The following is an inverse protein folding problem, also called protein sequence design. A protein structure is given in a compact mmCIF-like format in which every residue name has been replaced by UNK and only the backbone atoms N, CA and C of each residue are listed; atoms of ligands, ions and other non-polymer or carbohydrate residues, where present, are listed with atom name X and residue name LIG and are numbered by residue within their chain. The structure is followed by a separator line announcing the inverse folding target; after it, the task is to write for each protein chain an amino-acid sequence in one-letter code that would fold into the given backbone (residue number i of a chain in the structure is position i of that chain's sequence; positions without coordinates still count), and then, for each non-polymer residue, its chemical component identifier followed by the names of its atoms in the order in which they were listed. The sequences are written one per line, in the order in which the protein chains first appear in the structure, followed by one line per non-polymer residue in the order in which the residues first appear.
data_IF_908846612137
#
_entry.id   IF_908846612137
#
_cell.length_a   1.000
_cell.length_b   1.000
_cell.length_c   1.000
_cell.angle_alpha   90.00
_cell.angle_beta   90.00
_cell.angle_gamma   90.00
#
_symmetry.space_group_name_H-M   'P 1'
#
loop_
_entity.id
_entity.type
_entity.pdbx_description
1 polymer ?
#
# COMPACT_ATOMS: atom_id res chain seq x y z
N UNK A 1 -29.32 -10.35 -17.70
CA UNK A 1 -28.62 -10.36 -16.83
C UNK A 1 -27.26 -10.52 -17.18
N UNK A 2 -27.07 -9.04 -16.71
CA UNK A 2 -25.72 -8.12 -17.15
C UNK A 2 -24.36 -7.70 -16.35
N UNK A 3 -23.43 -9.16 -16.20
CA UNK A 3 -22.48 -9.44 -14.76
C UNK A 3 -21.35 -8.02 -15.62
N UNK A 4 -21.31 -6.96 -14.73
CA UNK A 4 -20.48 -6.14 -14.98
C UNK A 4 -19.30 -6.57 -13.79
N UNK A 5 -18.27 -7.12 -14.92
CA UNK A 5 -16.97 -7.04 -14.03
C UNK A 5 -16.45 -6.12 -13.88
N UNK A 6 -16.47 -5.17 -13.15
CA UNK A 6 -15.10 -4.00 -13.20
C UNK A 6 -13.81 -4.71 -12.46
N UNK A 7 -13.45 -4.74 -13.27
CA UNK A 7 -11.97 -5.78 -12.89
C UNK A 7 -10.53 -4.54 -12.95
N UNK A 8 -10.57 -4.12 -11.41
CA UNK A 8 -9.30 -3.37 -11.30
C UNK A 8 -8.85 -4.57 -10.35
N UNK A 9 -8.08 -5.54 -11.01
CA UNK A 9 -7.12 -6.26 -10.67
C UNK A 9 -5.77 -6.28 -10.00
N UNK A 10 -5.76 -5.84 -8.92
CA UNK A 10 -4.50 -5.37 -8.38
C UNK A 10 -3.95 -6.46 -7.32
N UNK A 11 -2.80 -7.26 -7.48
CA UNK A 11 -2.37 -8.42 -6.73
C UNK A 11 -1.76 -8.61 -5.82
N UNK A 12 -2.46 -8.64 -3.93
CA UNK A 12 -2.10 -9.42 -3.51
C UNK A 12 -3.20 -9.98 -2.27
N UNK A 13 -2.86 -11.31 -1.93
CA UNK A 13 -3.97 -12.36 -1.20
C UNK A 13 -3.50 -12.46 0.12
N UNK A 14 -4.04 -12.25 0.92
CA UNK A 14 -3.97 -12.15 2.44
C UNK A 14 -5.43 -11.61 2.84
N UNK A 15 -6.24 -12.11 3.77
CA UNK A 15 -7.24 -12.15 4.56
C UNK A 15 -7.44 -10.47 4.96
N UNK A 16 -8.02 -9.71 4.32
CA UNK A 16 -7.64 -8.34 4.77
C UNK A 16 -9.10 -7.86 4.53
N UNK A 17 -9.16 -7.00 5.89
CA UNK A 17 -10.45 -6.12 6.84
C UNK A 17 -10.46 -4.96 5.63
N UNK A 18 -11.24 -5.12 4.31
CA UNK A 18 -11.35 -4.49 4.18
C UNK A 18 -12.49 -3.34 4.09
N UNK A 19 -12.92 -1.90 4.89
CA UNK A 19 -13.64 -1.25 5.30
C UNK A 19 -14.29 -0.11 3.67
N UNK A 20 -15.56 -0.28 3.02
CA UNK A 20 -15.86 0.74 2.25
C UNK A 20 -16.35 1.57 3.04
N UNK A 21 -15.47 3.14 2.61
CA UNK A 21 -16.70 4.44 2.83
C UNK A 21 -17.61 4.63 1.98
N UNK A 22 -19.25 4.98 2.10
CA UNK A 22 -20.17 5.22 1.74
C UNK A 22 -19.64 6.55 0.79
N UNK A 23 -19.44 7.76 1.91
CA UNK A 23 -19.70 9.05 1.58
C UNK A 23 -18.48 9.01 0.58
N UNK A 24 -17.37 8.55 0.37
CA UNK A 24 -16.45 8.66 -0.75
C UNK A 24 -16.65 8.12 -1.83
N UNK A 25 -17.62 7.17 -1.99
CA UNK A 25 -17.58 5.96 -2.59
C UNK A 25 -16.03 4.99 -2.87
N UNK A 26 -15.26 4.73 -2.08
CA UNK A 26 -14.32 4.45 -1.75
C UNK A 26 -14.12 3.05 -1.12
N UNK A 27 -12.89 2.15 -1.69
CA UNK A 27 -12.56 0.81 -0.83
C UNK A 27 -11.21 1.13 -0.26
N UNK A 28 -11.07 0.93 1.18
CA UNK A 28 -9.51 0.96 1.62
C UNK A 28 -9.25 -0.24 1.92
N UNK A 29 -8.57 -1.56 1.60
CA UNK A 29 -7.58 -2.24 2.17
C UNK A 29 -6.95 -1.59 3.21
N UNK A 30 -6.50 -2.62 4.19
CA UNK A 30 -5.11 -2.70 5.46
C UNK A 30 -4.72 -4.04 5.32
N UNK A 31 -3.49 -3.52 5.18
CA UNK A 31 -2.67 -5.00 5.03
C UNK A 31 -1.54 -4.29 5.96
N UNK A 32 -1.75 -5.41 7.48
CA UNK A 32 -0.43 -5.20 8.38
C UNK A 32 0.64 -5.08 8.21
N UNK A 33 0.98 -6.18 7.39
CA UNK A 33 2.51 -5.97 6.99
C UNK A 33 2.95 -6.96 5.29
N UNK A 34 4.10 -6.86 4.76
CA UNK A 34 4.54 -7.01 3.37
C UNK A 34 6.01 -7.45 3.37
N UNK A 35 6.78 -8.68 3.46
CA UNK A 35 8.08 -9.07 3.61
C UNK A 35 7.78 -10.22 2.74
N UNK A 36 9.30 -10.70 2.55
CA UNK A 36 9.51 -11.91 1.40
C UNK A 36 9.68 -13.02 2.76
N UNK A 37 9.30 -12.56 3.90
CA UNK A 37 8.51 -13.93 5.18
C UNK A 37 6.82 -13.99 4.87
N UNK A 38 6.39 -13.32 4.37
CA UNK A 38 4.69 -13.65 4.33
C UNK A 38 4.47 -15.23 3.48
N UNK A 39 3.60 -15.69 3.90
CA UNK A 39 3.42 -16.60 2.90
C UNK A 39 3.47 -16.50 1.58
N UNK A 40 3.06 -15.55 0.87
CA UNK A 40 4.01 -15.81 -0.47
C UNK A 40 4.78 -15.07 -1.61
N UNK A 41 6.06 -15.05 0.03
CA UNK A 41 7.43 -14.12 -0.45
C UNK A 41 6.63 -12.32 -0.92
N UNK A 42 5.90 -11.94 -0.16
CA UNK A 42 5.33 -10.35 -0.58
C UNK A 42 4.35 -10.39 -1.95
N UNK A 43 3.56 -11.12 -2.44
CA UNK A 43 2.68 -11.11 -3.54
C UNK A 43 1.26 -11.21 -3.32
N UNK A 44 0.76 -11.14 -4.03
CA UNK A 44 -0.84 -12.23 -3.88
C UNK A 44 -1.80 -11.49 -5.09
N UNK A 45 -3.37 -11.44 -4.34
CA UNK A 45 -4.73 -10.71 -4.86
C UNK A 45 -5.27 -9.72 -4.28
N UNK A 46 -5.35 -8.66 -4.34
CA UNK A 46 -7.12 -7.85 -3.81
C UNK A 46 -8.03 -7.42 -5.06
N UNK A 47 -8.85 -7.98 -4.37
CA UNK A 47 -9.89 -7.69 -4.97
C UNK A 47 -11.34 -7.60 -4.15
N UNK A 48 -12.17 -6.88 -4.89
CA UNK A 48 -13.62 -6.35 -4.53
C UNK A 48 -14.39 -6.43 -5.83
N UNK A 49 -15.77 -6.95 -4.46
CA UNK A 49 -16.93 -6.82 -5.90
C UNK A 49 -17.86 -5.80 -5.66
N UNK A 50 -18.28 -4.52 -6.35
CA UNK A 50 -19.30 -3.51 -5.68
C UNK A 50 -20.69 -4.02 -6.77
N UNK A 51 -21.80 -3.95 -5.77
CA UNK A 51 -23.08 -3.36 -6.65
C UNK A 51 -23.25 -2.46 -6.59
N UNK A 52 -23.77 -2.36 -7.80
CA UNK A 52 -23.87 -0.70 -7.90
C UNK A 52 -25.57 -0.52 -8.51
N UNK A 53 -26.39 0.18 -8.17
CA UNK A 53 -27.77 0.52 -8.25
C UNK A 53 -27.84 0.94 -9.79
N UNK A 54 -26.97 2.27 -10.43
CA UNK A 54 -26.83 2.58 -11.39
C UNK A 54 -25.53 2.85 -12.20
N UNK A 55 -25.52 2.31 -13.70
CA UNK A 55 -24.39 2.81 -14.61
C UNK A 55 -23.34 1.68 -14.25
N UNK A 56 -22.52 1.53 -15.01
CA UNK A 56 -20.92 0.63 -14.66
C UNK A 56 -19.92 2.17 -14.55
N UNK A 57 -19.25 1.88 -13.10
CA UNK A 57 -18.55 2.80 -12.63
C UNK A 57 -17.28 3.37 -13.72
N UNK A 58 -17.20 4.76 -13.34
CA UNK A 58 -15.98 5.18 -13.61
C UNK A 58 -14.88 4.93 -12.78
N UNK A 59 -13.57 4.22 -13.32
CA UNK A 59 -12.27 3.68 -12.99
C UNK A 59 -11.30 4.75 -12.81
N UNK A 60 -11.67 4.89 -11.47
CA UNK A 60 -10.66 5.89 -10.53
C UNK A 60 -8.79 5.32 -10.22
N UNK A 61 -8.29 6.33 -10.10
CA UNK A 61 -6.79 6.03 -9.88
C UNK A 61 -6.85 5.39 -8.41
N UNK A 62 -5.84 3.97 -8.52
CA UNK A 62 -5.68 3.59 -7.16
C UNK A 62 -4.34 4.46 -6.30
N UNK A 63 -4.88 4.57 -5.36
CA UNK A 63 -3.41 5.15 -4.32
C UNK A 63 -3.01 3.67 -3.36
N UNK A 64 -1.55 4.13 -3.39
CA UNK A 64 -1.16 3.31 -1.95
C UNK A 64 -0.71 4.06 -1.15
N UNK A 65 -0.45 3.91 0.16
CA UNK A 65 0.46 4.07 1.17
C UNK A 65 1.01 2.99 2.09
N UNK A 66 2.27 3.32 2.25
CA UNK A 66 3.34 2.54 3.30
C UNK A 66 4.08 2.82 3.81
N UNK A 67 4.66 2.13 5.13
CA UNK A 67 5.99 2.52 5.76
C UNK A 67 7.13 2.18 6.16
N UNK A 68 8.03 1.63 6.36
CA UNK A 68 8.97 1.30 6.31
C UNK A 68 9.95 1.57 7.43
N UNK A 69 10.37 1.56 8.75
CA UNK A 69 11.48 1.44 9.50
C UNK A 69 12.59 0.73 9.48
N UNK A 70 13.72 1.26 9.48
CA UNK A 70 15.18 0.61 9.61
C UNK A 70 15.81 0.35 8.66
N UNK A 71 15.39 1.18 7.63
CA UNK A 71 16.16 1.10 6.48
C UNK A 71 16.16 2.60 5.35
N UNK A 72 16.91 2.84 4.31
CA UNK A 72 16.38 3.76 3.75
C UNK A 72 16.73 3.11 1.87
N UNK A 73 15.98 3.84 1.25
CA UNK A 73 15.65 3.59 0.04
C UNK A 73 16.92 3.99 -0.93
N UNK A 74 17.47 4.96 -0.75
CA UNK A 74 19.10 5.58 -1.10
C UNK A 74 19.91 4.78 -0.76
N UNK A 75 20.21 4.07 0.32
CA UNK A 75 21.13 3.49 1.04
C UNK A 75 22.25 4.38 1.86
N UNK A 76 21.78 5.85 1.70
CA UNK A 76 22.88 6.70 2.01
C UNK A 76 23.14 6.07 4.29
N UNK A 77 23.99 6.91 4.98
CA UNK A 77 24.50 6.49 5.83
C UNK A 77 24.83 7.86 5.98
N UNK A 78 25.24 8.22 7.75
CA UNK A 78 25.58 9.79 8.44
C UNK A 78 26.71 8.58 9.61
N UNK A 79 27.86 9.81 9.47
CA UNK A 79 29.02 9.29 10.41
C UNK A 79 29.14 11.05 10.87
N UNK A 80 29.70 10.26 12.58
CA UNK A 80 30.20 11.93 12.79
C UNK A 80 31.42 11.78 12.26
N UNK A 81 32.21 13.27 12.31
CA UNK A 81 33.70 13.42 12.13
C UNK A 81 34.06 14.16 13.43
N UNK A 82 35.03 13.91 14.44
CA UNK A 82 35.47 14.98 15.51
C UNK A 82 35.07 13.99 16.75
N UNK A 83 36.00 14.25 17.48
CA UNK A 83 36.23 13.94 18.86
C UNK A 83 35.07 15.22 19.84
N UNK A 84 34.38 13.95 20.76
CA UNK A 84 33.57 15.16 21.46
C UNK A 84 31.97 14.49 21.60
N UNK A 85 31.35 13.99 20.24
CA UNK A 85 30.08 13.85 19.65
C UNK A 85 29.77 12.65 19.91
N UNK A 86 28.62 11.96 20.21
CA UNK A 86 28.30 10.50 19.96
C UNK A 86 26.79 10.25 19.15
N UNK A 87 26.79 9.92 18.47
CA UNK A 87 25.69 9.50 17.70
C UNK A 87 25.03 8.06 18.27
N UNK A 88 23.74 8.62 19.59
CA UNK A 88 23.10 7.55 20.63
C UNK A 88 22.23 6.77 19.42
N UNK A 89 21.35 7.04 18.17
CA UNK A 89 20.62 6.52 17.39
C UNK A 89 20.56 7.33 15.97
N UNK A 90 20.53 6.14 15.19
CA UNK A 90 20.55 6.69 13.62
C UNK A 90 19.09 6.18 13.00
N UNK A 91 17.88 7.14 13.27
CA UNK A 91 16.61 6.50 12.97
C UNK A 91 16.48 6.52 11.21
N UNK A 92 16.44 5.02 10.82
CA UNK A 92 16.32 5.16 9.52
C UNK A 92 14.71 4.84 9.22
N UNK A 93 14.46 5.65 7.94
CA UNK A 93 12.90 4.50 7.76
C UNK A 93 12.37 5.72 6.33
N UNK A 94 11.36 5.14 6.09
CA UNK A 94 10.92 5.78 4.35
C UNK A 94 9.14 5.48 4.51
N UNK A 95 8.49 6.33 3.63
CA UNK A 95 7.17 6.42 3.71
C UNK A 95 6.81 6.57 2.06
N UNK A 96 5.75 5.88 2.06
CA UNK A 96 5.24 6.30 0.69
C UNK A 96 4.90 7.75 0.13
N UNK A 97 5.27 8.62 -0.64
CA UNK A 97 4.46 9.78 -1.56
C UNK A 97 3.41 9.62 -2.28
N UNK A 98 3.32 10.22 -3.17
CA UNK A 98 2.12 9.94 -4.60
C UNK A 98 2.81 8.44 -5.06
N UNK A 99 1.92 7.89 -4.28
CA UNK A 99 2.24 6.79 -5.55
C UNK A 99 1.21 5.94 -6.08
N UNK A 100 0.65 5.81 -7.44
CA UNK A 100 -0.17 5.51 -8.05
C UNK A 100 -0.33 5.03 -8.90
N UNK A 101 -1.65 4.12 -9.29
CA UNK A 101 -1.93 3.20 -10.65
C UNK A 101 -2.99 3.12 -11.17
N UNK A 102 -3.13 3.87 -12.32
CA UNK A 102 -4.29 3.93 -13.62
C UNK A 102 -4.92 2.68 -13.78
N UNK A 103 -6.04 2.32 -14.59
CA UNK A 103 -6.62 1.33 -14.58
C UNK A 103 -6.54 1.61 -16.54
#
# INVERSE_FOLDING_TARGET
MVEWKCNCLCKILLSSLSTRNSELNKSLWKLSDISEKSDNEGSGSLRAKFELSDGPSTPTTLAVQFMSEGSTLSGVDMELLGAGYRLSLNKKRFATGRYMADC
#
